data_IF_167259356429
#
_entry.id   IF_167259356429
#
_cell.length_a   1.000
_cell.length_b   1.000
_cell.length_c   1.000
_cell.angle_alpha   90.00
_cell.angle_beta   90.00
_cell.angle_gamma   90.00
#
_symmetry.space_group_name_H-M   'P 1'
#
loop_
_entity.id
_entity.type
_entity.pdbx_description
1 polymer ?
#
# COMPACT_ATOMS: atom_id res chain seq x y z
N UNK A 1 -18.14 -6.21 13.25
CA UNK A 1 -19.48 -5.63 12.46
C UNK A 1 -18.44 -4.88 11.29
N UNK A 2 -18.03 -5.78 10.23
CA UNK A 2 -17.86 -5.29 9.48
C UNK A 2 -18.72 -4.61 8.16
N UNK A 3 -19.53 -3.52 8.51
CA UNK A 3 -20.06 -3.27 8.03
C UNK A 3 -19.53 -1.50 7.49
N UNK A 4 -19.22 -1.88 6.21
CA UNK A 4 -19.33 0.06 5.67
C UNK A 4 -17.58 0.07 5.24
N UNK A 5 -17.06 -0.54 4.98
CA UNK A 5 -15.68 -0.37 3.96
C UNK A 5 -15.71 -0.41 2.51
N UNK A 6 -16.61 -1.11 2.02
CA UNK A 6 -17.27 -1.46 1.08
C UNK A 6 -18.45 -0.65 0.82
N UNK A 7 -18.71 0.22 -0.36
CA UNK A 7 -20.14 0.57 -1.05
C UNK A 7 -20.14 0.26 -2.23
N UNK A 8 -20.99 0.71 -2.74
CA UNK A 8 -21.87 0.78 -4.24
C UNK A 8 -20.78 1.39 -5.12
N UNK A 9 -20.55 2.22 -4.96
CA UNK A 9 -19.68 3.16 -5.83
C UNK A 9 -17.98 2.75 -5.70
N UNK A 10 -17.50 1.67 -4.58
CA UNK A 10 -16.57 0.90 -4.34
C UNK A 10 -16.66 -0.21 -5.46
N UNK A 11 -17.92 -1.18 -5.22
CA UNK A 11 -18.25 -1.94 -6.18
C UNK A 11 -18.34 -1.68 -7.74
N UNK A 12 -18.92 -0.51 -7.95
CA UNK A 12 -18.95 0.09 -9.67
C UNK A 12 -17.53 0.37 -9.96
N UNK A 13 -16.77 0.22 -9.13
CA UNK A 13 -15.49 1.40 -9.45
C UNK A 13 -14.54 -0.52 -10.14
N UNK A 14 -14.47 -1.29 -9.12
CA UNK A 14 -14.24 -2.49 -9.08
C UNK A 14 -14.67 -3.06 -11.10
N UNK A 15 -15.98 -3.02 -11.02
CA UNK A 15 -16.70 -3.13 -11.94
C UNK A 15 -15.95 -2.78 -13.20
N UNK A 16 -16.32 -1.19 -13.05
CA UNK A 16 -15.62 -0.85 -14.50
C UNK A 16 -14.09 -0.61 -14.28
N UNK A 17 -13.20 -1.00 -14.21
CA UNK A 17 -11.70 -1.19 -13.77
C UNK A 17 -11.30 -2.32 -14.09
N UNK A 18 -12.37 -3.40 -13.65
CA UNK A 18 -11.77 -5.05 -14.18
C UNK A 18 -12.36 -5.22 -16.41
N UNK A 19 -13.02 -4.57 -16.18
CA UNK A 19 -13.22 -4.87 -17.92
C UNK A 19 -12.17 -4.29 -18.48
N UNK A 20 -11.58 -3.05 -18.06
CA UNK A 20 -10.23 -2.10 -18.75
C UNK A 20 -9.12 -2.77 -18.33
N UNK A 21 -8.85 -3.51 -17.61
CA UNK A 21 -7.80 -4.57 -17.06
C UNK A 21 -7.62 -6.00 -17.24
N UNK A 22 -9.16 -6.40 -17.45
CA UNK A 22 -8.93 -8.28 -17.44
C UNK A 22 -8.22 -8.94 -18.21
N UNK A 23 -7.54 -8.23 -19.27
CA UNK A 23 -6.40 -9.19 -20.15
C UNK A 23 -4.65 -8.90 -19.66
N UNK A 24 -4.64 -7.95 -18.49
CA UNK A 24 -3.50 -7.50 -18.00
C UNK A 24 -3.33 -7.40 -16.62
N UNK A 25 -4.28 -7.37 -15.55
CA UNK A 25 -4.51 -7.48 -14.30
C UNK A 25 -4.95 -9.22 -13.86
N UNK A 26 -3.94 -9.73 -13.25
CA UNK A 26 -4.70 -10.77 -11.94
C UNK A 26 -5.63 -10.26 -11.11
N UNK A 27 -6.96 -10.11 -11.70
CA UNK A 27 -8.04 -9.61 -10.98
C UNK A 27 -8.53 -10.94 -9.50
N UNK A 28 -8.71 -12.31 -10.17
CA UNK A 28 -9.19 -13.23 -9.39
C UNK A 28 -8.06 -13.62 -8.30
N UNK A 29 -7.01 -12.83 -8.13
CA UNK A 29 -6.44 -13.08 -6.90
C UNK A 29 -6.21 -11.67 -6.26
N UNK A 30 -6.21 -10.71 -6.62
CA UNK A 30 -6.25 -9.35 -6.15
C UNK A 30 -7.76 -8.93 -5.42
N UNK A 31 -8.69 -9.29 -5.72
CA UNK A 31 -10.26 -9.43 -5.29
C UNK A 31 -10.50 -10.75 -4.61
N UNK A 32 -9.75 -11.74 -4.83
CA UNK A 32 -9.95 -12.93 -3.93
C UNK A 32 -10.31 -12.78 -2.23
N UNK A 33 -11.41 -13.77 -1.67
CA UNK A 33 -11.76 -13.62 -0.68
C UNK A 33 -11.34 -13.16 0.72
N UNK A 34 -9.79 -13.51 0.09
CA UNK A 34 -8.26 -13.77 0.96
C UNK A 34 -8.16 -12.24 1.51
N UNK A 35 -7.67 -11.61 -0.02
CA UNK A 35 -7.15 -10.54 -0.18
C UNK A 35 -7.76 -9.11 0.88
N UNK A 36 -9.83 -9.46 0.02
CA UNK A 36 -10.09 -8.70 0.71
C UNK A 36 -10.73 -8.36 1.90
N UNK A 37 -10.74 -9.81 2.36
CA UNK A 37 -10.73 -9.61 3.56
C UNK A 37 -9.72 -9.21 4.78
N UNK A 38 -8.38 -9.32 4.35
CA UNK A 38 -7.06 -8.99 4.65
C UNK A 38 -7.50 -7.64 4.97
N UNK A 39 -7.49 -6.92 3.34
CA UNK A 39 -7.43 -5.34 3.53
C UNK A 39 -8.89 -4.37 4.39
N UNK A 40 -9.42 -5.02 4.12
CA UNK A 40 -10.93 -4.21 5.40
C UNK A 40 -10.52 -4.50 6.94
N UNK A 41 -9.93 -6.04 7.25
CA UNK A 41 -9.69 -5.79 8.30
C UNK A 41 -8.38 -4.91 9.16
N UNK A 42 -7.52 -5.25 8.09
CA UNK A 42 -6.87 -3.50 8.31
C UNK A 42 -7.17 -2.49 8.52
N UNK A 43 -8.43 -1.95 8.31
CA UNK A 43 -8.94 -0.79 8.07
C UNK A 43 -9.93 -0.57 9.21
N UNK A 44 -10.20 -1.59 9.83
CA UNK A 44 -10.96 -1.74 11.29
C UNK A 44 -9.16 -1.71 11.83
N UNK A 45 -8.72 -2.18 11.83
CA UNK A 45 -7.90 -2.23 12.77
C UNK A 45 -6.90 -1.05 13.08
N UNK A 46 -6.70 -0.30 11.61
CA UNK A 46 -6.41 0.94 12.22
C UNK A 46 -6.84 2.22 12.80
N UNK A 47 -8.85 2.08 12.42
CA UNK A 47 -9.39 2.47 13.20
C UNK A 47 -9.48 1.80 14.69
N UNK A 48 -9.45 1.09 14.87
CA UNK A 48 -9.45 1.09 16.37
C UNK A 48 -7.72 1.20 17.24
N UNK A 49 -6.91 1.23 16.47
CA UNK A 49 -5.75 1.40 17.28
C UNK A 49 -5.08 3.14 17.13
N UNK A 50 -5.55 3.88 16.08
CA UNK A 50 -5.19 5.09 16.03
C UNK A 50 -6.57 5.65 17.00
N UNK A 51 -6.03 6.90 17.49
CA UNK A 51 -6.94 7.89 17.88
C UNK A 51 -7.34 9.17 17.14
N UNK A 52 -6.75 9.05 15.77
CA UNK A 52 -7.34 9.77 14.82
C UNK A 52 -7.43 9.26 13.62
N UNK A 53 -8.55 10.02 12.68
CA UNK A 53 -9.08 9.93 11.60
C UNK A 53 -8.22 10.52 10.32
N UNK A 54 -7.07 10.91 11.07
CA UNK A 54 -6.26 11.74 10.30
C UNK A 54 -4.97 10.59 10.15
N UNK A 55 -4.68 10.74 8.59
CA UNK A 55 -3.29 9.50 8.61
C UNK A 55 -1.82 10.03 7.76
N UNK A 56 -2.14 11.68 7.57
CA UNK A 56 -1.19 12.56 6.96
C UNK A 56 -0.54 11.85 5.93
N UNK A 57 0.45 11.86 5.56
CA UNK A 57 1.65 10.88 4.31
C UNK A 57 1.63 9.73 4.61
N UNK A 58 1.04 9.39 3.81
CA UNK A 58 0.87 7.27 3.73
C UNK A 58 1.94 6.64 2.68
N UNK A 59 3.16 6.44 3.49
CA UNK A 59 4.06 5.33 2.19
C UNK A 59 3.22 3.73 1.79
N UNK A 60 3.13 3.25 0.94
CA UNK A 60 2.59 1.50 0.93
C UNK A 60 3.77 0.93 0.24
N UNK A 61 4.37 -0.12 1.21
CA UNK A 61 5.37 -0.86 0.21
C UNK A 61 5.00 -2.64 -0.34
N UNK A 62 4.52 -2.54 -1.67
CA UNK A 62 4.60 -3.63 -1.97
C UNK A 62 2.91 -3.22 -2.14
N UNK A 63 2.42 -2.77 -2.74
CA UNK A 63 0.50 -2.37 -2.86
C UNK A 63 0.25 -2.76 -4.48
N UNK A 64 1.01 -3.71 -4.56
CA UNK A 64 0.27 -3.99 -5.82
C UNK A 64 -0.42 -2.84 -6.60
N UNK A 65 -1.89 -2.88 -7.08
CA UNK A 65 -2.81 -2.49 -7.41
C UNK A 65 -3.55 -1.36 -6.09
N UNK A 66 -2.78 -1.44 -5.31
CA UNK A 66 -3.65 -0.55 -4.19
C UNK A 66 -4.41 0.03 -3.91
N UNK A 67 -5.31 -1.27 -4.06
CA UNK A 67 -6.90 -1.06 -3.90
C UNK A 67 -7.00 -1.14 -2.36
N UNK A 68 -6.07 -0.57 -1.40
CA UNK A 68 -5.99 -0.11 -0.11
C UNK A 68 -5.87 0.82 0.51
N UNK A 69 -5.53 1.77 -0.71
CA UNK A 69 -5.46 3.12 -0.93
C UNK A 69 -6.78 3.65 -1.08
N UNK A 70 -7.68 3.12 -1.95
CA UNK A 70 -9.02 3.34 -2.43
C UNK A 70 -9.94 3.33 -0.93
N UNK A 71 -9.44 2.22 -0.10
CA UNK A 71 -10.47 1.96 1.30
C UNK A 71 -9.77 2.90 2.33
N UNK A 72 -8.87 3.41 2.49
CA UNK A 72 -7.57 4.15 3.52
C UNK A 72 -8.48 6.05 2.97
N UNK A 73 -8.93 6.17 1.73
CA UNK A 73 -9.16 7.52 1.49
C UNK A 73 -10.99 7.76 1.77
N UNK A 74 -11.26 6.50 1.53
CA UNK A 74 -12.99 6.43 2.19
C UNK A 74 -13.34 6.33 3.77
N UNK A 75 -12.19 5.89 4.35
CA UNK A 75 -12.08 5.73 5.83
C UNK A 75 -11.67 7.11 6.91
N UNK A 76 -10.60 7.45 6.05
CA UNK A 76 -9.64 8.11 6.52
C UNK A 76 -9.11 9.47 6.03
N UNK A 77 -9.19 10.91 6.76
CA UNK A 77 -8.32 12.23 6.12
C UNK A 77 -7.09 11.29 5.52
N UNK A 78 -6.81 10.78 4.37
CA UNK A 78 -5.34 11.04 3.82
C UNK A 78 -4.74 12.25 3.01
N UNK A 79 -3.68 12.40 3.58
CA UNK A 79 -3.02 14.38 2.79
C UNK A 79 -2.67 13.64 1.69
N UNK A 80 -1.96 12.55 1.22
CA UNK A 80 -0.88 11.41 0.44
C UNK A 80 -0.84 10.53 0.38
N UNK A 81 -0.72 9.95 -0.86
CA UNK A 81 -0.63 8.28 -0.28
C UNK A 81 0.81 7.84 -1.93
N UNK A 82 1.94 7.59 -1.75
CA UNK A 82 2.56 6.83 -2.43
C UNK A 82 2.64 5.46 -2.32
N UNK A 83 2.07 4.35 -3.30
CA UNK A 83 2.53 3.18 -3.37
C UNK A 83 3.85 3.15 -4.29
N UNK A 84 4.78 1.96 -3.32
CA UNK A 84 6.00 2.08 -4.15
C UNK A 84 5.96 0.17 -4.31
N UNK A 85 6.20 0.11 -5.51
CA UNK A 85 5.87 -1.30 -6.36
C UNK A 85 7.18 -1.38 -7.18
N UNK A 86 7.54 -2.69 -6.93
CA UNK A 86 8.39 -2.90 -8.13
C UNK A 86 8.39 -3.49 -9.32
N UNK A 87 6.64 -3.96 -9.43
CA UNK A 87 6.48 -4.00 -10.92
C UNK A 87 5.56 -2.88 -11.53
N UNK A 88 6.37 -2.60 -12.91
CA UNK A 88 6.38 -1.58 -13.49
C UNK A 88 4.81 -1.32 -14.08
N UNK A 89 4.50 -2.63 -14.12
CA UNK A 89 3.12 -3.06 -15.01
C UNK A 89 1.82 -2.49 -13.77
N UNK A 90 2.26 -2.64 -12.61
CA UNK A 90 1.65 -2.23 -11.45
C UNK A 90 0.96 -0.82 -11.65
N UNK A 91 1.85 -0.21 -12.04
CA UNK A 91 2.13 1.86 -11.67
C UNK A 91 0.74 2.13 -12.74
N UNK A 92 0.75 1.69 -13.66
CA UNK A 92 -0.51 2.25 -14.53
C UNK A 92 -1.69 1.94 -14.24
N UNK A 93 -2.03 0.40 -13.23
CA UNK A 93 -2.93 -0.18 -13.10
C UNK A 93 -3.63 0.17 -11.99
N UNK A 94 -2.78 0.89 -11.12
CA UNK A 94 -2.89 1.60 -9.92
C UNK A 94 -3.33 2.37 -9.71
N UNK A 95 -2.78 3.66 -10.56
CA UNK A 95 -2.68 4.81 -10.94
C UNK A 95 -4.44 4.68 -11.23
N UNK A 96 -4.97 4.01 -12.51
CA UNK A 96 -6.15 3.79 -13.21
C UNK A 96 -7.28 3.65 -12.31
N UNK A 97 -6.83 2.66 -11.06
CA UNK A 97 -7.66 2.21 -9.93
C UNK A 97 -7.93 3.55 -9.27
N UNK A 98 -6.94 4.41 -8.58
CA UNK A 98 -7.34 5.35 -8.13
C UNK A 98 -7.12 6.52 -8.95
N UNK A 99 -7.62 6.95 -9.62
CA UNK A 99 -7.97 8.03 -10.61
C UNK A 99 -8.32 9.14 -10.25
N UNK A 100 -9.21 9.00 -9.10
CA UNK A 100 -9.59 10.61 -8.66
C UNK A 100 -8.85 10.53 -7.83
N UNK A 101 -8.25 10.40 -7.28
CA UNK A 101 -7.11 10.55 -5.98
C UNK A 101 -6.04 11.02 -7.02
N UNK A 102 -5.89 10.37 -7.95
CA UNK A 102 -4.74 10.63 -9.23
C UNK A 102 -4.42 11.95 -9.48
N UNK A 103 -5.80 11.54 -10.44
CA UNK A 103 -6.06 12.82 -11.08
C UNK A 103 -6.75 14.28 -11.04
N UNK A 104 -7.53 13.77 -9.85
CA UNK A 104 -8.37 14.72 -9.49
C UNK A 104 -7.41 15.99 -8.66
N UNK A 105 -7.45 15.17 -7.39
CA UNK A 105 -7.18 15.49 -6.18
C UNK A 105 -5.78 15.55 -6.07
N UNK A 106 -4.71 14.83 -6.78
CA UNK A 106 -3.43 15.34 -6.90
C UNK A 106 -2.56 14.51 -5.53
N UNK A 107 -3.28 13.72 -4.66
CA UNK A 107 -2.96 12.62 -3.43
C UNK A 107 -2.56 11.59 -3.80
N UNK A 108 -3.15 11.10 -4.50
CA UNK A 108 -2.17 9.51 -5.05
C UNK A 108 -1.00 9.38 -6.02
N UNK A 109 -0.08 8.63 -5.85
CA UNK A 109 0.87 8.41 -6.62
C UNK A 109 1.68 6.59 -6.37
N UNK A 110 1.79 6.20 -7.98
CA UNK A 110 2.40 5.22 -7.75
C UNK A 110 3.68 5.05 -8.41
N UNK A 111 5.02 4.79 -7.41
CA UNK A 111 6.04 4.95 -7.88
C UNK A 111 7.07 3.65 -8.29
N UNK A 112 7.31 3.10 -9.10
CA UNK A 112 7.91 2.70 -9.70
C UNK A 112 9.60 2.10 -8.95
N UNK A 113 9.83 1.49 -7.45
CA UNK A 113 10.72 1.50 -6.89
C UNK A 113 10.96 0.43 -6.09
N UNK A 114 12.26 -0.12 -5.83
CA UNK A 114 12.53 -0.74 -4.49
C UNK A 114 12.65 -0.01 -2.99
N UNK A 115 11.56 -0.59 -2.41
CA UNK A 115 11.52 0.08 -0.96
C UNK A 115 12.69 -0.03 -0.04
N UNK A 116 13.20 -1.14 -0.20
CA UNK A 116 14.35 -1.27 0.39
C UNK A 116 15.62 -0.58 -0.01
N UNK A 117 15.87 0.26 -0.78
CA UNK A 117 16.50 1.20 -1.24
C UNK A 117 16.41 2.58 -0.78
N UNK A 118 15.43 2.79 -0.37
CA UNK A 118 14.79 4.24 0.72
C UNK A 118 15.79 4.21 1.85
N UNK A 119 16.55 5.40 1.68
CA UNK A 119 16.89 5.86 2.33
C UNK A 119 16.88 7.21 3.29
N UNK A 120 16.55 6.86 4.31
CA UNK A 120 16.18 8.03 5.38
C UNK A 120 16.94 9.04 5.99
N UNK A 121 16.78 10.16 6.23
CA UNK A 121 17.51 11.58 7.18
C UNK A 121 17.11 11.34 8.26
N UNK A 122 18.04 12.02 9.09
CA UNK A 122 18.03 12.32 9.99
C UNK A 122 16.47 12.77 10.67
N UNK A 123 16.05 13.57 10.08
CA UNK A 123 14.37 14.04 10.21
C UNK A 123 13.51 12.84 9.83
N UNK A 124 13.53 12.10 9.47
CA UNK A 124 12.85 10.87 8.79
C UNK A 124 12.20 10.64 7.20
N UNK A 125 12.68 11.85 6.78
CA UNK A 125 12.65 12.27 5.56
C UNK A 125 13.63 11.64 4.30
N UNK A 126 12.85 10.68 3.33
CA UNK A 126 13.70 9.98 2.25
C UNK A 126 13.42 10.74 0.65
N UNK A 127 14.47 10.98 -0.27
CA UNK A 127 14.57 11.13 -1.27
C UNK A 127 13.86 10.16 -2.67
N UNK A 128 13.16 11.01 -3.18
CA UNK A 128 12.97 9.28 -4.72
C UNK A 128 12.34 9.92 -5.46
N UNK A 129 12.40 9.44 -7.01
CA UNK A 129 12.42 9.99 -7.83
C UNK A 129 10.99 8.93 -8.78
N UNK A 130 10.23 9.69 -9.62
CA UNK A 130 9.16 9.13 -10.65
C UNK A 130 9.47 9.94 -11.93
N UNK A 131 8.70 9.00 -12.91
CA UNK A 131 8.69 9.86 -14.72
C UNK A 131 7.68 9.62 -14.60
N UNK A 132 7.00 10.94 -14.69
CA UNK A 132 5.85 11.55 -15.10
C UNK A 132 5.18 10.92 -16.77
N UNK A 133 3.94 10.50 -17.10
CA UNK A 133 3.57 10.21 -18.18
C UNK A 133 4.35 10.97 -19.11
N UNK A 134 4.43 12.20 -19.02
CA UNK A 134 5.16 13.07 -19.89
C UNK A 134 6.42 12.62 -20.30
N UNK A 135 7.68 11.78 -19.55
CA UNK A 135 8.78 11.73 -19.63
C UNK A 135 9.47 12.84 -18.48
N UNK A 136 8.62 13.78 -17.84
CA UNK A 136 9.58 14.35 -16.94
C UNK A 136 9.53 13.62 -15.68
N UNK A 137 10.89 13.57 -15.21
CA UNK A 137 11.09 13.48 -14.13
C UNK A 137 11.26 14.42 -13.21
N UNK A 138 10.07 13.68 -11.80
CA UNK A 138 10.20 14.86 -10.74
C UNK A 138 10.74 13.98 -9.26
N UNK A 139 11.43 14.87 -8.65
CA UNK A 139 12.16 14.36 -7.13
C UNK A 139 11.01 14.93 -6.17
N UNK A 140 11.00 14.12 -5.50
CA UNK A 140 10.32 14.16 -4.31
C UNK A 140 11.03 13.66 -2.97
N UNK A 141 11.26 14.92 -2.09
CA UNK A 141 11.89 14.68 -0.36
C UNK A 141 10.09 14.66 0.15
N UNK A 142 10.08 13.59 1.16
CA UNK A 142 9.03 13.51 1.83
C UNK A 142 9.29 12.65 3.25
N UNK A 143 8.90 12.88 4.39
CA UNK A 143 8.93 12.19 5.68
C UNK A 143 7.54 11.44 5.86
N UNK A 144 7.02 9.98 5.81
CA UNK A 144 5.62 9.48 5.79
C UNK A 144 5.59 10.03 7.55
N UNK A 145 3.61 9.85 7.51
CA UNK A 145 3.24 9.92 8.67
C UNK A 145 2.95 8.46 8.96
N UNK A 146 2.78 7.82 8.10
CA UNK A 146 2.18 5.86 8.55
C UNK A 146 2.90 5.51 7.02
N UNK A 147 3.57 4.21 7.70
CA UNK A 147 4.24 3.41 6.58
C UNK A 147 3.50 1.76 6.56
N UNK A 148 2.75 1.81 5.33
CA UNK A 148 1.85 0.10 5.72
C UNK A 148 2.77 -0.32 4.68
N UNK A 149 2.84 -2.07 4.79
CA UNK A 149 3.37 -3.29 4.29
C UNK A 149 2.49 -4.46 4.44
N UNK A 150 2.14 -4.81 2.83
CA UNK A 150 1.15 -5.59 2.69
C UNK A 150 1.58 -6.77 2.14
N UNK A 151 2.97 -6.81 1.92
CA UNK A 151 3.80 -7.75 1.38
C UNK A 151 4.68 -8.00 2.03
N UNK A 152 4.94 -8.27 3.33
CA UNK A 152 6.10 -8.30 3.82
C UNK A 152 7.10 -9.87 4.24
N UNK A 153 5.56 -10.86 3.50
CA UNK A 153 5.99 -12.47 3.25
C UNK A 153 7.11 -12.19 1.69
N UNK A 154 6.46 -11.50 1.09
CA UNK A 154 7.29 -11.49 -0.12
C UNK A 154 8.71 -10.37 -0.22
N UNK A 155 9.76 -10.06 0.65
CA UNK A 155 10.59 -9.34 0.86
C UNK A 155 11.85 -9.71 2.01
N UNK A 156 12.24 -9.55 2.10
CA UNK A 156 13.66 -9.13 3.13
C UNK A 156 13.49 -8.10 3.92
N UNK A 157 14.06 -8.05 5.44
CA UNK A 157 13.35 -7.03 6.24
C UNK A 157 14.31 -5.86 6.04
N UNK A 158 15.21 -5.56 4.66
CA UNK A 158 15.73 -4.60 4.71
C UNK A 158 15.01 -3.01 4.36
N UNK A 159 13.87 -3.35 3.61
CA UNK A 159 13.50 -1.86 4.01
C UNK A 159 12.48 -1.25 5.57
N UNK A 160 12.52 -2.27 6.14
CA UNK A 160 12.27 -1.95 7.73
C UNK A 160 13.33 -1.72 8.74
N UNK A 161 14.64 -2.21 8.40
CA UNK A 161 15.88 -2.05 9.17
C UNK A 161 16.61 -0.71 8.53
N UNK A 162 16.06 -0.05 7.60
CA UNK A 162 16.02 1.49 7.26
C UNK A 162 15.40 2.66 7.80
N UNK A 163 13.56 2.18 8.39
CA UNK A 163 13.57 3.03 8.77
C UNK A 163 13.87 3.65 10.11
N UNK A 164 13.64 5.24 9.92
CA UNK A 164 14.02 5.67 11.26
C UNK A 164 13.36 5.25 12.40
N UNK A 165 14.09 5.08 13.78
CA UNK A 165 13.37 5.40 15.40
C UNK A 165 12.12 5.97 15.18
N UNK A 166 10.88 5.34 15.82
CA UNK A 166 9.78 5.56 16.28
C UNK A 166 8.91 6.44 15.23
N UNK A 167 8.78 5.64 13.46
CA UNK A 167 8.06 5.38 12.62
C UNK A 167 7.03 4.41 13.17
N UNK A 168 5.93 4.99 12.67
CA UNK A 168 4.72 4.50 12.79
C UNK A 168 4.70 3.49 11.33
N UNK A 169 4.07 2.39 11.58
CA UNK A 169 4.21 1.27 10.46
C UNK A 169 3.00 0.51 11.21
N UNK A 170 2.43 0.10 9.61
CA UNK A 170 1.44 -1.43 9.70
C UNK A 170 1.86 -2.29 9.09
N UNK A 171 2.22 -2.87 9.17
CA UNK A 171 2.37 -4.27 8.39
C UNK A 171 1.47 -5.88 8.41
N UNK A 172 1.18 -5.85 7.39
CA UNK A 172 0.51 -6.75 7.64
C UNK A 172 1.19 -8.21 6.74
N UNK A 173 1.80 -9.63 7.29
CA UNK A 173 2.24 -10.75 6.83
C UNK A 173 0.99 -12.26 7.04
N UNK A 174 1.55 -12.92 6.87
CA UNK A 174 0.14 -14.78 6.60
C UNK A 174 1.63 -15.53 7.53
N UNK A 175 0.81 -17.07 7.42
CA UNK A 175 1.23 -17.79 7.87
C UNK A 175 1.63 -19.02 6.67
N UNK A 176 1.27 -18.92 5.72
CA UNK A 176 1.42 -19.37 4.58
C UNK A 176 2.64 -20.17 3.87
N UNK A 177 3.43 -20.54 4.48
CA UNK A 177 4.71 -21.04 4.37
C UNK A 177 5.06 -22.60 2.96
N UNK A 178 3.99 -22.54 2.71
CA UNK A 178 4.09 -23.68 1.39
C UNK A 178 4.29 -23.04 -0.04
N UNK A 179 4.22 -21.74 0.02
CA UNK A 179 4.54 -20.85 -1.24
C UNK A 179 5.66 -20.02 -1.55
N UNK A 180 6.40 -21.08 -2.21
CA UNK A 180 8.08 -20.78 -2.90
C UNK A 180 8.31 -19.17 -2.93
N UNK A 181 7.17 -18.56 -3.21
CA UNK A 181 7.49 -16.82 -3.49
C UNK A 181 7.19 -16.45 -1.45
N UNK A 182 6.91 -16.71 -0.64
CA UNK A 182 6.81 -16.53 0.74
C UNK A 182 7.94 -17.06 1.55
N UNK A 183 9.04 -16.14 1.51
CA UNK A 183 10.22 -15.88 2.37
C UNK A 183 10.14 -15.37 3.77
N UNK A 184 9.10 -14.32 4.02
CA UNK A 184 9.25 -14.03 5.29
C UNK A 184 8.03 -13.95 5.64
N UNK A 185 7.02 -14.86 5.61
CA UNK A 185 6.11 -15.94 6.85
C UNK A 185 6.10 -15.54 8.28
N UNK A 186 5.16 -15.18 8.92
CA UNK A 186 5.27 -15.35 9.83
C UNK A 186 4.40 -16.33 10.64
N UNK A 187 4.59 -16.68 11.73
CA UNK A 187 3.35 -17.96 11.86
C UNK A 187 2.31 -17.89 13.08
N UNK A 188 2.98 -16.41 13.74
CA UNK A 188 2.22 -15.60 14.29
C UNK A 188 2.65 -14.57 14.91
N UNK A 189 1.52 -13.68 15.93
CA UNK A 189 1.72 -12.73 16.12
C UNK A 189 2.96 -12.62 17.14
N UNK A 190 3.60 -13.32 18.12
CA UNK A 190 4.88 -13.43 18.41
C UNK A 190 6.03 -13.31 18.05
N UNK A 191 5.89 -14.59 16.59
CA UNK A 191 6.86 -14.36 15.51
C UNK A 191 6.94 -13.09 14.50
N UNK A 192 5.97 -12.45 14.48
CA UNK A 192 6.11 -10.94 13.67
C UNK A 192 6.53 -10.01 14.94
N UNK A 193 5.93 -9.59 15.84
CA UNK A 193 7.22 -8.97 16.89
C UNK A 193 8.62 -9.27 17.22
N UNK A 194 9.19 -10.74 16.92
CA UNK A 194 10.35 -11.31 17.01
C UNK A 194 11.17 -10.37 15.58
N UNK A 195 10.32 -10.42 14.30
CA UNK A 195 11.39 -10.31 13.28
C UNK A 195 11.47 -8.60 12.60
N UNK A 196 10.12 -8.05 13.63
CA UNK A 196 10.23 -6.58 13.01
C UNK A 196 9.93 -5.58 14.99
#
# INVERSE_FOLDING_TARGET
YMAHCIDDDFIRKISSWSIRWQAKANLNDHFSRGQMRSKMWMIDQLKECLETDYLGMVFHYGGWYATIAKLLFDNFRVKQYFNFELDPQCTQISEDFNYEQYQNEWNYKCITYDCGKLIYGPSGDTEFTTTRMDGKVIEFCHTPDLIINTSCEHMNNDWFHNLPDGQLICLQTNDYFSNEQHTNCCKDLADAESKY
#
